data_IF_701355193564
#
_entry.id   IF_701355193564
#
_cell.length_a   1.000
_cell.length_b   1.000
_cell.length_c   1.000
_cell.angle_alpha   90.00
_cell.angle_beta   90.00
_cell.angle_gamma   90.00
#
_symmetry.space_group_name_H-M   'P 1'
#
loop_
_entity.id
_entity.type
_entity.pdbx_description
1 polymer ?
#
# COMPACT_ATOMS: atom_id res chain seq x y z
N UNK A 1 -22.82 18.01 -17.83
CA UNK A 1 -21.85 17.99 -19.06
C UNK A 1 -21.87 16.69 -19.44
N UNK A 2 -22.42 16.64 -19.83
CA UNK A 2 -21.69 14.84 -20.53
C UNK A 2 -20.43 14.97 -21.52
N UNK A 3 -19.54 15.15 -20.96
CA UNK A 3 -18.39 14.95 -21.43
C UNK A 3 -18.28 13.94 -22.38
N UNK A 4 -18.19 13.58 -23.70
CA UNK A 4 -17.75 12.67 -24.20
C UNK A 4 -16.54 11.55 -24.17
N UNK A 5 -16.77 11.07 -23.34
CA UNK A 5 -15.92 9.82 -22.86
C UNK A 5 -14.99 9.62 -24.56
N UNK A 6 -13.82 10.54 -24.83
CA UNK A 6 -13.04 9.34 -26.34
C UNK A 6 -12.22 8.22 -26.11
N UNK A 7 -11.67 8.77 -24.97
CA UNK A 7 -10.23 7.45 -25.07
C UNK A 7 -10.55 6.47 -23.91
N UNK A 8 -10.31 5.27 -24.73
CA UNK A 8 -10.64 4.23 -23.87
C UNK A 8 -8.99 3.78 -23.13
N UNK A 9 -8.93 3.16 -21.71
CA UNK A 9 -7.89 2.58 -21.24
C UNK A 9 -8.08 1.46 -20.73
N UNK A 10 -7.48 0.04 -20.51
CA UNK A 10 -7.67 -0.95 -20.09
C UNK A 10 -6.46 -0.89 -19.09
N UNK A 11 -6.81 -0.83 -17.56
CA UNK A 11 -6.45 -1.01 -16.30
C UNK A 11 -6.36 -2.55 -16.23
N UNK A 12 -4.76 -3.08 -16.04
CA UNK A 12 -4.91 -4.41 -15.76
C UNK A 12 -4.25 -4.90 -14.27
N UNK A 13 -5.11 -6.18 -13.10
CA UNK A 13 -4.39 -6.14 -11.95
C UNK A 13 -4.73 -7.81 -11.91
N UNK A 14 -4.00 -8.56 -10.93
CA UNK A 14 -4.14 -9.72 -10.81
C UNK A 14 -5.31 -10.19 -9.47
N UNK A 15 -5.66 -9.30 -9.22
CA UNK A 15 -5.83 -9.28 -7.61
C UNK A 15 -7.53 -9.77 -8.04
N UNK A 16 -8.39 -9.55 -7.11
CA UNK A 16 -10.09 -10.08 -7.38
C UNK A 16 -10.65 -8.52 -7.50
N UNK A 17 -9.98 -7.70 -6.90
CA UNK A 17 -10.46 -5.78 -7.39
C UNK A 17 -11.02 -5.42 -6.13
N UNK A 18 -11.77 -6.43 -5.37
CA UNK A 18 -12.36 -5.86 -4.26
C UNK A 18 -11.52 -4.97 -2.99
N UNK A 19 -10.32 -5.45 -2.79
CA UNK A 19 -9.61 -5.18 -1.95
C UNK A 19 -8.59 -3.88 -2.55
N UNK A 20 -8.66 -3.64 -3.57
CA UNK A 20 -7.33 -2.98 -4.32
C UNK A 20 -7.63 -1.29 -4.24
N UNK A 21 -7.40 -0.59 -3.11
CA UNK A 21 -7.74 0.80 -2.88
C UNK A 21 -6.96 1.60 -3.84
N UNK A 22 -5.30 0.89 -4.24
CA UNK A 22 -4.94 1.51 -4.96
C UNK A 22 -5.15 1.63 -6.46
N UNK A 23 -5.55 0.29 -7.02
CA UNK A 23 -5.89 0.89 -8.61
C UNK A 23 -7.61 1.34 -8.64
N UNK A 24 -7.87 1.69 -7.63
CA UNK A 24 -9.68 1.74 -7.48
C UNK A 24 -9.03 3.11 -7.67
N UNK A 25 -8.25 3.90 -6.78
CA UNK A 25 -8.16 5.45 -6.81
C UNK A 25 -7.63 5.33 -7.93
N UNK A 26 -6.67 5.03 -8.55
CA UNK A 26 -6.31 5.09 -10.17
C UNK A 26 -7.00 5.38 -11.22
N UNK A 27 -8.08 4.41 -10.95
CA UNK A 27 -8.88 3.95 -12.09
C UNK A 27 -10.23 5.29 -12.20
N UNK A 28 -10.28 6.01 -10.58
CA UNK A 28 -11.30 7.07 -10.32
C UNK A 28 -10.72 8.46 -11.07
N UNK A 29 -9.35 8.77 -10.71
CA UNK A 29 -8.47 9.79 -11.30
C UNK A 29 -8.59 9.46 -12.68
N UNK A 30 -8.56 8.32 -13.37
CA UNK A 30 -8.37 8.74 -14.99
C UNK A 30 -9.87 8.77 -15.46
N UNK A 31 -11.13 8.53 -14.88
CA UNK A 31 -12.44 8.40 -15.49
C UNK A 31 -12.59 10.05 -15.02
N UNK A 32 -11.81 10.50 -14.09
CA UNK A 32 -12.37 11.88 -13.72
C UNK A 32 -11.88 13.09 -14.77
N UNK A 33 -10.59 12.26 -15.74
CA UNK A 33 -10.01 12.99 -16.51
C UNK A 33 -10.64 12.75 -17.75
N UNK A 34 -11.70 12.54 -18.08
CA UNK A 34 -12.53 11.62 -18.82
C UNK A 34 -12.30 10.75 -20.18
N UNK A 35 -11.30 9.43 -19.30
CA UNK A 35 -11.05 8.53 -19.75
C UNK A 35 -12.17 7.39 -19.54
N UNK A 36 -12.86 6.13 -20.90
CA UNK A 36 -13.69 5.37 -20.60
C UNK A 36 -12.97 4.05 -19.85
N UNK A 37 -12.95 3.86 -18.57
CA UNK A 37 -11.75 2.87 -18.00
C UNK A 37 -12.39 1.66 -18.24
N UNK A 38 -11.59 0.58 -18.21
CA UNK A 38 -12.32 -0.79 -17.79
C UNK A 38 -10.82 -1.37 -17.11
N UNK A 39 -11.55 -1.71 -15.82
CA UNK A 39 -10.77 -2.66 -14.98
C UNK A 39 -10.64 -4.35 -15.38
N UNK A 40 -9.71 -4.75 -15.36
CA UNK A 40 -9.68 -6.03 -15.22
C UNK A 40 -8.66 -6.45 -14.75
N UNK A 41 -8.84 -7.93 -13.77
CA UNK A 41 -8.59 -8.83 -12.63
C UNK A 41 -9.11 -9.70 -13.04
N UNK A 42 -8.93 -10.80 -11.67
CA UNK A 42 -9.37 -12.32 -11.43
C UNK A 42 -11.05 -12.61 -10.34
N UNK A 43 -11.49 -13.47 -10.60
CA UNK A 43 -12.50 -13.76 -9.45
C UNK A 43 -12.32 -15.07 -9.00
N UNK A 44 -12.19 -14.99 -7.60
CA UNK A 44 -11.47 -15.87 -6.56
C UNK A 44 -13.35 -16.71 -6.44
N UNK A 45 -13.40 -17.99 -6.14
CA UNK A 45 -14.36 -18.59 -5.40
C UNK A 45 -15.04 -18.12 -4.55
N UNK A 46 -14.39 -17.39 -3.40
CA UNK A 46 -14.92 -16.82 -2.35
C UNK A 46 -14.88 -15.06 -2.49
N UNK A 47 -14.68 -14.52 -4.22
CA UNK A 47 -14.72 -13.18 -3.80
C UNK A 47 -16.01 -12.72 -3.49
N UNK A 48 -16.28 -11.77 -3.10
CA UNK A 48 -16.94 -10.93 -2.28
C UNK A 48 -17.98 -9.98 -4.01
N UNK A 49 -18.97 -9.58 -3.79
CA UNK A 49 -19.45 -9.05 -5.03
C UNK A 49 -18.72 -7.43 -5.12
N UNK A 50 -18.26 -6.93 -5.99
CA UNK A 50 -17.88 -5.67 -6.50
C UNK A 50 -19.35 -4.29 -6.26
N UNK A 51 -18.73 -3.56 -5.09
CA UNK A 51 -19.66 -2.10 -5.05
C UNK A 51 -19.56 -1.44 -6.35
N UNK A 52 -20.79 -1.46 -6.70
CA UNK A 52 -20.98 -0.03 -8.21
C UNK A 52 -19.60 0.95 -8.25
N UNK A 53 -19.44 0.78 -9.13
CA UNK A 53 -18.01 1.96 -9.30
C UNK A 53 -18.08 2.58 -10.63
N UNK A 54 -17.73 4.20 -10.48
CA UNK A 54 -17.85 4.57 -11.84
C UNK A 54 -17.57 4.49 -13.33
N UNK A 55 -16.61 3.36 -13.03
CA UNK A 55 -16.21 2.63 -14.35
C UNK A 55 -16.23 0.90 -14.69
N UNK A 56 -16.41 0.65 -15.80
CA UNK A 56 -16.64 -1.02 -16.19
C UNK A 56 -15.58 -1.43 -15.65
N UNK A 57 -15.86 -2.82 -14.95
CA UNK A 57 -15.02 -3.55 -14.70
C UNK A 57 -15.03 -5.44 -15.23
N UNK A 58 -14.02 -5.80 -15.03
CA UNK A 58 -14.22 -7.57 -16.16
C UNK A 58 -12.95 -8.40 -15.36
N UNK A 59 -13.72 -9.27 -14.37
CA UNK A 59 -13.13 -10.78 -13.90
C UNK A 59 -12.90 -11.77 -14.83
N UNK A 60 -11.67 -12.38 -14.87
CA UNK A 60 -11.71 -13.76 -15.44
C UNK A 60 -11.94 -14.80 -14.26
N UNK A 61 -12.73 -15.92 -14.30
CA UNK A 61 -12.56 -17.09 -13.44
C UNK A 61 -11.36 -18.17 -14.16
N UNK A 62 -10.47 -18.15 -13.09
CA UNK A 62 -9.46 -19.24 -13.83
C UNK A 62 -9.21 -20.46 -13.23
N UNK A 63 -8.92 -21.65 -14.19
CA UNK A 63 -8.52 -23.22 -13.42
C UNK A 63 -7.58 -22.80 -12.56
N UNK A 64 -6.11 -22.31 -12.72
CA UNK A 64 -5.36 -22.33 -11.61
C UNK A 64 -5.03 -20.97 -11.02
N UNK A 65 -5.23 -21.14 -9.95
CA UNK A 65 -5.21 -19.22 -8.65
C UNK A 65 -4.18 -19.33 -7.45
N UNK A 66 -3.30 -20.24 -8.09
CA UNK A 66 -2.11 -20.20 -7.31
C UNK A 66 -1.17 -21.03 -8.41
N UNK A 67 0.69 -20.32 -8.13
CA UNK A 67 2.07 -20.65 -8.53
C UNK A 67 1.85 -20.27 -10.37
N UNK A 68 3.27 -20.79 -10.68
CA UNK A 68 3.37 -20.56 -12.33
C UNK A 68 2.41 -20.44 -13.08
N UNK A 69 1.32 -21.85 -12.95
CA UNK A 69 0.12 -22.06 -13.56
C UNK A 69 -0.80 -20.82 -14.28
N UNK A 70 -1.32 -20.52 -12.74
CA UNK A 70 -1.97 -19.32 -12.85
C UNK A 70 -1.42 -17.67 -13.23
N UNK A 71 -0.05 -17.30 -13.36
CA UNK A 71 0.15 -16.32 -13.92
C UNK A 71 0.66 -16.14 -15.58
N UNK A 72 0.65 -17.71 -16.00
CA UNK A 72 0.20 -18.25 -17.54
C UNK A 72 -0.79 -18.17 -18.11
N UNK A 73 -1.87 -18.74 -17.10
CA UNK A 73 -3.58 -18.40 -17.48
C UNK A 73 -3.90 -17.31 -17.49
N UNK A 74 -3.66 -16.83 -16.62
CA UNK A 74 -3.87 -15.16 -16.61
C UNK A 74 -3.69 -14.29 -17.29
N UNK A 75 -2.12 -14.25 -17.71
CA UNK A 75 -1.32 -13.12 -19.00
C UNK A 75 -1.97 -13.65 -20.65
N UNK A 76 -2.28 -15.24 -20.35
CA UNK A 76 -2.41 -15.68 -21.65
C UNK A 76 -4.15 -14.88 -21.97
N UNK A 77 -4.77 -15.39 -21.15
CA UNK A 77 -6.51 -14.95 -21.17
C UNK A 77 -6.35 -13.09 -21.26
N UNK A 78 -5.53 -12.43 -20.82
CA UNK A 78 -5.22 -11.29 -20.37
C UNK A 78 -4.89 -10.84 -22.03
N UNK A 79 -4.16 -11.61 -22.11
CA UNK A 79 -3.23 -10.75 -23.83
C UNK A 79 -4.29 -11.17 -25.07
N UNK A 80 -4.80 -12.39 -24.73
CA UNK A 80 -5.98 -12.40 -26.11
C UNK A 80 -7.52 -11.37 -26.00
N UNK A 81 -7.91 -11.36 -24.44
CA UNK A 81 -8.71 -9.95 -24.23
C UNK A 81 -8.46 -8.76 -24.77
N UNK A 82 -6.93 -7.95 -24.61
CA UNK A 82 -6.63 -7.13 -24.64
C UNK A 82 -6.26 -7.01 -26.56
N UNK A 83 -6.03 -8.30 -26.99
CA UNK A 83 -5.96 -8.19 -28.80
C UNK A 83 -7.25 -7.77 -29.31
N UNK A 84 -8.18 -8.53 -28.60
CA UNK A 84 -9.74 -8.06 -29.37
C UNK A 84 -10.38 -7.04 -28.47
N UNK A 85 -9.84 -6.30 -27.43
CA UNK A 85 -11.10 -5.31 -26.70
C UNK A 85 -10.22 -3.92 -27.52
N UNK A 86 -11.36 -3.02 -28.07
CA UNK A 86 -10.94 -1.80 -28.19
C UNK A 86 -10.49 -1.04 -27.11
N UNK A 87 -8.91 -0.52 -27.04
CA UNK A 87 -8.26 0.32 -26.41
C UNK A 87 -7.44 1.71 -26.72
N UNK A 88 -6.82 2.60 -26.43
CA UNK A 88 -6.24 3.83 -27.07
C UNK A 88 -4.78 3.62 -26.30
N UNK A 89 -5.15 3.13 -24.69
CA UNK A 89 -3.76 3.13 -23.69
C UNK A 89 -4.07 1.88 -23.44
N UNK A 90 -3.16 1.06 -22.40
CA UNK A 90 -2.99 0.22 -21.24
C UNK A 90 -2.58 0.99 -20.20
N UNK A 91 -2.83 0.61 -19.22
CA UNK A 91 -1.99 0.37 -17.52
C UNK A 91 -1.87 -1.07 -17.26
N UNK A 92 -0.59 -1.70 -17.12
CA UNK A 92 -0.28 -2.78 -16.38
C UNK A 92 0.02 -2.42 -15.10
N UNK A 93 -0.69 -2.67 -14.11
CA UNK A 93 -0.11 -2.99 -12.58
C UNK A 93 0.68 -3.99 -12.23
N UNK A 94 1.54 -3.92 -11.51
CA UNK A 94 2.94 -5.07 -10.98
C UNK A 94 3.58 -5.85 -12.42
N UNK A 95 4.49 -6.40 -11.70
CA UNK A 95 5.46 -7.17 -13.31
C UNK A 95 4.43 -8.31 -13.99
N UNK A 96 3.28 -8.67 -12.83
CA UNK A 96 2.81 -10.13 -12.83
C UNK A 96 1.81 -9.46 -13.76
N UNK A 97 1.22 -8.58 -14.40
CA UNK A 97 0.60 -8.10 -15.89
C UNK A 97 1.36 -8.04 -16.78
N UNK A 98 2.35 -7.02 -16.55
CA UNK A 98 3.38 -6.45 -17.91
C UNK A 98 3.38 -7.52 -18.91
N UNK A 99 3.39 -8.69 -18.77
CA UNK A 99 3.89 -9.45 -20.10
C UNK A 99 2.67 -9.14 -21.21
N UNK A 100 1.50 -9.58 -20.64
CA UNK A 100 0.32 -9.71 -21.48
C UNK A 100 0.27 -7.72 -22.16
N UNK A 101 0.09 -7.06 -21.10
CA UNK A 101 0.15 -5.78 -21.59
C UNK A 101 1.51 -5.26 -22.53
N UNK A 102 2.57 -5.75 -22.49
CA UNK A 102 3.84 -5.52 -23.08
C UNK A 102 3.51 -6.17 -24.51
N UNK A 103 2.81 -7.19 -24.61
CA UNK A 103 2.61 -7.73 -26.21
C UNK A 103 1.85 -7.16 -27.05
N UNK A 104 0.40 -7.16 -26.22
CA UNK A 104 -0.43 -6.45 -26.73
C UNK A 104 -0.32 -4.97 -27.28
N UNK A 105 0.14 -4.27 -26.33
CA UNK A 105 0.47 -2.51 -26.89
C UNK A 105 1.34 -2.95 -27.67
N UNK A 106 2.42 -3.41 -28.15
CA UNK A 106 3.36 -3.70 -28.92
C UNK A 106 2.32 -4.17 -30.46
N UNK A 107 1.97 -5.20 -30.36
CA UNK A 107 1.00 -5.95 -31.97
C UNK A 107 0.09 -4.72 -31.88
N UNK A 108 -0.27 -3.95 -31.06
CA UNK A 108 -1.64 -3.13 -31.63
C UNK A 108 -1.15 -1.48 -31.92
N UNK A 109 0.30 -1.07 -31.39
CA UNK A 109 0.84 -0.21 -31.70
C UNK A 109 0.61 1.02 -30.76
N UNK A 110 -0.07 0.97 -29.41
CA UNK A 110 -1.08 1.74 -28.97
C UNK A 110 0.44 2.33 -27.30
N UNK A 111 0.21 3.19 -26.74
CA UNK A 111 0.67 3.20 -25.37
C UNK A 111 0.34 2.35 -24.52
N UNK A 112 1.85 2.39 -23.61
CA UNK A 112 1.39 1.12 -22.34
C UNK A 112 2.42 2.22 -21.37
N UNK A 113 1.58 1.91 -19.98
CA UNK A 113 2.05 2.85 -19.19
C UNK A 113 2.16 1.54 -17.97
N UNK A 114 3.15 1.37 -16.88
CA UNK A 114 3.40 0.58 -15.93
C UNK A 114 3.00 1.18 -14.63
N UNK A 115 2.84 0.50 -13.61
CA UNK A 115 2.69 1.00 -12.18
C UNK A 115 3.33 -0.43 -11.12
N UNK A 116 4.14 0.20 -10.57
CA UNK A 116 4.95 -0.86 -9.46
C UNK A 116 4.96 -0.53 -8.28
N UNK A 117 3.91 -1.65 -7.41
CA UNK A 117 3.16 -1.41 -6.06
C UNK A 117 4.47 -1.52 -5.45
N UNK A 118 5.30 -2.33 -5.72
CA UNK A 118 6.39 -2.54 -4.64
C UNK A 118 7.60 -3.23 -6.11
N UNK A 119 9.23 -3.40 -4.56
CA UNK A 119 10.19 -3.98 -5.60
C UNK A 119 9.51 -5.22 -5.87
N UNK A 120 9.06 -5.71 -7.01
CA UNK A 120 8.18 -7.18 -7.18
C UNK A 120 9.24 -8.08 -7.62
N UNK A 121 10.81 -7.97 -7.72
CA UNK A 121 11.64 -8.87 -7.55
C UNK A 121 11.81 -9.11 -6.46
N UNK A 122 11.72 -8.23 -5.16
CA UNK A 122 11.95 -9.14 -4.20
C UNK A 122 11.19 -8.82 -2.86
N UNK A 123 10.16 -8.99 -3.43
CA UNK A 123 9.23 -10.02 -2.33
C UNK A 123 9.37 -11.31 -1.94
N UNK A 124 8.63 -11.24 -0.07
CA UNK A 124 9.30 -12.57 0.29
C UNK A 124 9.04 -13.55 -0.28
N UNK A 125 7.75 -13.73 -1.13
CA UNK A 125 7.42 -14.45 -1.44
C UNK A 125 8.51 -15.47 -2.46
N UNK A 126 9.56 -14.43 -3.09
CA UNK A 126 10.05 -14.97 -3.83
C UNK A 126 11.74 -15.42 -3.35
N UNK A 127 12.16 -15.06 -1.96
CA UNK A 127 13.53 -15.20 -1.39
C UNK A 127 13.55 -16.08 -0.94
N UNK A 128 12.82 -17.80 -1.02
CA UNK A 128 13.26 -19.11 -0.91
C UNK A 128 12.89 -19.58 -2.10
N UNK A 129 12.42 -18.86 -2.97
CA UNK A 129 12.36 -19.27 -4.48
C UNK A 129 12.91 -18.86 -6.06
N UNK A 130 14.39 -19.18 -5.70
CA UNK A 130 15.28 -18.42 -6.60
C UNK A 130 14.87 -18.40 -8.14
N UNK A 131 15.19 -19.82 -8.42
CA UNK A 131 14.24 -20.15 -10.03
C UNK A 131 13.41 -19.27 -10.17
N UNK A 132 11.95 -19.14 -9.29
CA UNK A 132 11.13 -18.33 -9.61
C UNK A 132 11.38 -16.78 -9.88
N UNK A 133 12.08 -16.03 -9.14
CA UNK A 133 12.87 -14.74 -8.88
C UNK A 133 13.71 -14.63 -10.06
N UNK A 134 14.69 -15.98 -10.62
CA UNK A 134 15.43 -15.55 -12.07
C UNK A 134 13.98 -15.46 -13.18
N UNK A 135 13.12 -15.80 -13.07
CA UNK A 135 11.73 -15.82 -14.36
C UNK A 135 11.92 -14.32 -14.46
N UNK A 136 11.12 -13.88 -12.49
CA UNK A 136 10.30 -12.63 -13.09
C UNK A 136 11.55 -11.77 -13.37
N UNK A 137 12.90 -11.71 -12.74
CA UNK A 137 14.09 -10.51 -13.36
C UNK A 137 14.14 -10.76 -14.38
N UNK A 138 14.31 -11.79 -15.04
CA UNK A 138 14.21 -11.98 -16.80
C UNK A 138 12.71 -11.25 -17.84
N UNK A 139 12.28 -10.93 -16.98
CA UNK A 139 10.62 -10.77 -17.70
C UNK A 139 11.21 -9.30 -17.18
N UNK A 140 11.34 -8.48 -16.52
CA UNK A 140 11.81 -7.75 -15.98
C UNK A 140 12.81 -6.32 -16.65
N UNK A 141 13.88 -7.13 -16.71
CA UNK A 141 15.03 -7.20 -17.56
C UNK A 141 14.60 -6.82 -19.30
N UNK A 142 14.13 -7.68 -19.57
CA UNK A 142 13.43 -7.87 -21.17
C UNK A 142 12.54 -6.41 -21.81
N UNK A 143 11.53 -6.40 -20.37
CA UNK A 143 10.45 -5.62 -20.58
C UNK A 143 10.63 -3.73 -19.84
N UNK A 144 11.03 -3.48 -18.83
CA UNK A 144 11.15 -2.58 -18.45
C UNK A 144 12.03 -1.46 -19.32
N UNK A 145 13.07 -1.97 -20.05
CA UNK A 145 14.10 -0.81 -20.39
C UNK A 145 13.35 -0.23 -21.72
N UNK A 146 12.53 -1.26 -22.10
CA UNK A 146 11.25 -0.95 -23.74
C UNK A 146 10.16 0.33 -22.93
N UNK A 147 10.02 0.58 -21.87
CA UNK A 147 8.38 1.64 -21.22
C UNK A 147 9.29 2.79 -21.61
N UNK A 148 8.08 3.19 -22.14
CA UNK A 148 8.37 4.94 -21.94
C UNK A 148 7.95 5.62 -21.14
N UNK A 149 6.36 5.27 -19.93
CA UNK A 149 5.86 5.59 -19.04
C UNK A 149 5.74 4.53 -17.80
N UNK A 150 6.77 4.69 -16.87
CA UNK A 150 6.63 3.84 -15.63
C UNK A 150 6.46 4.50 -14.39
N UNK A 151 5.89 4.51 -12.96
CA UNK A 151 5.04 4.37 -12.18
C UNK A 151 5.34 3.51 -10.94
N UNK A 152 5.78 4.23 -10.11
CA UNK A 152 6.20 3.34 -8.95
C UNK A 152 5.32 4.55 -7.53
N UNK A 153 6.04 3.65 -6.08
CA UNK A 153 5.52 3.70 -4.77
C UNK A 153 6.14 4.46 -4.12
N UNK A 154 7.44 4.77 -4.45
CA UNK A 154 8.75 5.22 -3.40
C UNK A 154 9.61 5.98 -4.33
N UNK A 155 10.79 6.65 -3.47
CA UNK A 155 11.72 7.10 -4.25
C UNK A 155 12.43 6.41 -4.36
N UNK A 156 12.93 5.13 -3.49
CA UNK A 156 14.29 4.58 -3.39
C UNK A 156 14.00 3.19 -4.54
N UNK A 157 12.77 2.91 -4.87
CA UNK A 157 12.25 2.01 -5.58
C UNK A 157 12.58 2.56 -7.31
N UNK A 158 12.48 3.70 -7.07
CA UNK A 158 12.18 4.57 -8.50
C UNK A 158 13.44 5.09 -9.28
N UNK A 159 14.51 5.31 -8.31
CA UNK A 159 15.90 5.50 -8.08
C UNK A 159 16.38 4.03 -8.70
N UNK A 160 16.23 2.87 -7.96
CA UNK A 160 16.81 1.86 -8.34
C UNK A 160 16.43 1.42 -9.84
N UNK A 161 15.32 1.52 -10.06
CA UNK A 161 14.95 1.02 -10.99
C UNK A 161 15.25 2.00 -12.19
N UNK A 162 14.81 3.13 -12.05
CA UNK A 162 15.79 4.41 -13.48
C UNK A 162 17.47 3.84 -13.48
N UNK A 163 18.11 3.47 -12.07
CA UNK A 163 19.44 3.06 -12.83
C UNK A 163 19.40 1.58 -13.07
N UNK A 164 18.95 0.73 -13.02
CA UNK A 164 19.30 -0.75 -13.91
C UNK A 164 18.32 -0.71 -14.88
N UNK A 165 17.34 0.04 -15.49
CA UNK A 165 16.87 -0.04 -16.71
C UNK A 165 17.19 1.05 -17.46
N UNK A 166 17.11 2.09 -17.26
CA UNK A 166 17.26 3.33 -17.94
C UNK A 166 16.20 3.93 -18.23
N UNK A 167 14.89 3.60 -17.85
CA UNK A 167 13.61 4.42 -17.56
C UNK A 167 13.21 4.83 -16.72
N UNK A 168 13.11 6.38 -17.14
CA UNK A 168 12.39 7.07 -15.78
C UNK A 168 11.43 7.01 -15.08
N UNK A 169 11.30 6.64 -13.66
CA UNK A 169 10.13 6.17 -12.61
C UNK A 169 9.78 7.41 -11.80
N UNK A 170 8.09 7.97 -12.67
CA UNK A 170 7.73 8.78 -11.31
C UNK A 170 7.30 7.60 -10.54
N UNK A 171 7.22 8.92 -9.33
CA UNK A 171 6.58 8.40 -7.64
C UNK A 171 5.17 8.97 -7.32
N UNK A 172 4.11 8.02 -7.76
CA UNK A 172 2.89 7.66 -7.45
C UNK A 172 2.83 7.31 -5.89
N UNK A 173 2.79 7.91 -4.56
CA UNK A 173 2.59 7.35 -3.69
C UNK A 173 0.74 6.53 -3.26
N UNK A 174 0.85 5.54 -2.36
CA UNK A 174 -1.10 5.44 -2.13
C UNK A 174 -1.35 6.46 -0.80
N UNK A 175 -1.38 7.43 -0.89
CA UNK A 175 -1.87 8.15 0.01
C UNK A 175 -3.20 8.42 0.21
N UNK A 176 -4.08 8.30 1.34
CA UNK A 176 -5.54 8.20 1.51
C UNK A 176 -5.84 9.42 0.90
N UNK A 177 -7.46 9.38 0.69
CA UNK A 177 -8.10 10.75 0.01
C UNK A 177 -8.08 11.87 1.63
N UNK A 178 -8.04 13.32 1.00
CA UNK A 178 -8.16 13.78 2.34
C UNK A 178 -9.21 13.93 2.56
N UNK A 179 -9.09 13.77 4.37
CA UNK A 179 -10.01 13.43 5.38
C UNK A 179 -11.56 14.67 5.25
N UNK A 180 -12.57 14.09 4.65
CA UNK A 180 -13.78 15.53 4.77
C UNK A 180 -13.80 15.93 5.88
N UNK A 181 -13.76 15.23 6.99
CA UNK A 181 -13.46 16.10 8.37
C UNK A 181 -12.94 15.68 9.37
N UNK A 182 -12.22 16.77 9.68
CA UNK A 182 -11.22 16.53 11.09
C UNK A 182 -12.09 15.04 12.21
N UNK A 183 -11.41 13.64 11.76
CA UNK A 183 -12.57 13.44 13.22
C UNK A 183 -12.35 14.03 15.03
N UNK A 184 -13.39 14.10 14.81
CA UNK A 184 -13.62 14.58 16.64
C UNK A 184 -12.82 13.60 17.54
N UNK A 185 -11.92 14.17 17.55
CA UNK A 185 -11.39 13.21 19.39
C UNK A 185 -11.98 12.59 20.59
N UNK A 186 -12.86 12.05 19.73
CA UNK A 186 -14.17 11.17 20.69
C UNK A 186 -12.80 10.33 22.22
N UNK A 187 -12.08 10.83 22.78
CA UNK A 187 -11.81 10.73 24.14
C UNK A 187 -12.53 10.00 24.74
N UNK A 188 -12.50 8.75 24.77
CA UNK A 188 -13.28 7.69 25.83
C UNK A 188 -12.41 7.79 27.19
N UNK A 189 -12.77 8.80 28.54
CA UNK A 189 -11.84 8.25 29.13
C UNK A 189 -11.63 7.14 29.63
N UNK A 190 -11.25 6.64 29.24
CA UNK A 190 -10.50 5.60 29.56
C UNK A 190 -9.28 5.59 30.30
N UNK A 191 -8.92 4.79 31.42
CA UNK A 191 -7.51 5.06 32.07
C UNK A 191 -6.70 4.82 31.78
N UNK A 192 -5.71 5.32 30.42
CA UNK A 192 -4.51 4.60 29.98
C UNK A 192 -4.30 5.41 28.61
N UNK A 193 -3.00 5.18 27.82
CA UNK A 193 -2.72 5.39 26.55
C UNK A 193 -2.81 4.31 25.09
N UNK A 194 -3.89 4.53 24.51
CA UNK A 194 -4.16 3.90 23.33
C UNK A 194 -2.58 3.52 22.38
N UNK A 195 -1.99 2.64 22.10
CA UNK A 195 -1.28 2.28 20.85
C UNK A 195 -2.14 1.59 19.96
N UNK A 196 -1.80 1.74 18.72
CA UNK A 196 -2.53 1.23 17.60
C UNK A 196 -1.55 1.24 16.69
N UNK A 197 -1.50 -0.61 16.29
CA UNK A 197 -1.42 -1.34 14.49
C UNK A 197 -2.26 -1.54 13.84
N UNK A 198 -2.66 -0.95 12.90
CA UNK A 198 -3.55 -1.34 12.00
C UNK A 198 -2.60 -1.99 10.61
N UNK A 199 -2.94 -3.44 9.59
CA UNK A 199 -3.12 -3.66 8.84
C UNK A 199 -2.73 -5.15 8.46
N UNK A 200 -1.48 -5.84 7.86
CA UNK A 200 -1.70 -7.47 7.37
C UNK A 200 -0.78 -7.55 9.00
N UNK A 201 -1.44 -8.64 9.60
CA UNK A 201 -0.46 -9.26 10.68
C UNK A 201 0.56 -10.65 10.25
N UNK A 202 1.39 -9.70 9.34
CA UNK A 202 2.49 -11.03 8.98
C UNK A 202 3.55 -10.79 9.44
N UNK A 203 4.43 -11.81 8.88
CA UNK A 203 5.95 -11.88 9.56
C UNK A 203 6.42 -10.47 8.99
N UNK A 204 7.88 -9.95 9.90
CA UNK A 204 8.58 -9.08 9.51
C UNK A 204 7.94 -7.34 9.70
N UNK A 205 6.43 -7.69 10.27
CA UNK A 205 5.99 -6.43 11.00
C UNK A 205 5.99 -5.79 12.31
N UNK A 206 7.40 -6.41 12.66
CA UNK A 206 7.90 -5.97 13.94
C UNK A 206 6.92 -6.67 15.34
N UNK A 207 5.68 -7.16 15.35
CA UNK A 207 4.21 -7.54 15.96
C UNK A 207 4.64 -8.21 17.11
N UNK A 208 5.58 -9.47 17.30
CA UNK A 208 6.35 -9.73 18.40
C UNK A 208 7.03 -9.15 19.26
N UNK A 209 8.22 -8.12 18.58
CA UNK A 209 8.72 -7.27 19.17
C UNK A 209 8.21 -6.58 19.89
N UNK A 210 6.79 -5.88 19.39
CA UNK A 210 5.99 -4.94 20.25
C UNK A 210 4.75 -5.53 21.12
N UNK A 211 4.87 -7.00 20.97
CA UNK A 211 3.97 -7.76 22.29
C UNK A 211 5.08 -7.27 23.92
N UNK A 212 6.32 -8.20 23.25
CA UNK A 212 7.37 -8.49 24.37
C UNK A 212 7.72 -7.00 24.98
N UNK A 213 7.75 -6.05 23.62
CA UNK A 213 7.91 -4.23 24.57
C UNK A 213 6.29 -3.94 25.66
N UNK A 214 5.49 -4.22 25.50
CA UNK A 214 4.41 -4.42 26.22
C UNK A 214 4.32 -4.19 27.68
N UNK A 215 5.45 -5.28 27.83
CA UNK A 215 5.75 -5.86 29.77
C UNK A 215 6.27 -4.45 30.31
N UNK A 216 7.10 -4.09 29.77
CA UNK A 216 7.88 -2.38 30.33
C UNK A 216 7.12 -1.14 30.09
N UNK A 217 5.36 -1.27 29.62
CA UNK A 217 4.24 -0.35 29.68
C UNK A 217 3.71 -0.37 30.96
N UNK A 218 3.85 0.96 31.44
CA UNK A 218 2.47 0.26 33.11
C UNK A 218 1.30 0.72 32.16
N UNK A 219 0.57 2.39 31.46
CA UNK A 219 -0.64 2.70 31.77
C UNK A 219 -0.35 2.78 29.77
N UNK A 220 -0.53 1.55 29.10
CA UNK A 220 -0.78 1.70 27.97
C UNK A 220 -1.54 0.20 27.52
N UNK A 221 -2.47 0.50 26.85
CA UNK A 221 -3.28 -1.04 25.76
C UNK A 221 -2.82 -0.57 24.33
N UNK A 222 -2.18 -1.89 23.65
CA UNK A 222 -1.91 -1.90 22.41
C UNK A 222 -3.27 -2.52 21.75
N UNK A 223 -3.79 -2.15 20.50
CA UNK A 223 -4.68 -2.48 20.01
C UNK A 223 -4.05 -3.08 18.23
N UNK A 224 -4.58 -4.29 18.05
CA UNK A 224 -3.58 -4.78 16.81
C UNK A 224 -5.40 -4.96 16.31
N UNK A 225 -5.58 -3.89 14.96
CA UNK A 225 -6.66 -4.04 13.87
C UNK A 225 -6.05 -4.61 12.40
N UNK A 226 -6.48 -6.08 12.26
CA UNK A 226 -6.05 -6.43 11.24
C UNK A 226 -6.19 -8.06 11.60
N UNK A 227 -5.61 -8.70 10.14
CA UNK A 227 -5.43 -10.28 10.00
C UNK A 227 -4.17 -10.35 9.23
N UNK A 228 -4.00 -11.96 9.24
CA UNK A 228 -2.66 -12.13 8.54
C UNK A 228 -2.26 -13.81 9.11
N UNK A 229 -1.06 -14.01 8.66
CA UNK A 229 -0.91 -15.32 8.63
C UNK A 229 -0.30 -15.87 9.80
N UNK A 230 0.64 -14.92 10.40
CA UNK A 230 1.07 -14.92 12.34
C UNK A 230 -0.01 -14.44 13.21
N UNK A 231 -1.40 -13.87 13.07
CA UNK A 231 -2.21 -13.61 14.01
C UNK A 231 -2.24 -14.57 15.24
N UNK A 232 -2.57 -15.99 14.59
CA UNK A 232 -2.75 -17.30 15.58
C UNK A 232 -1.71 -17.36 16.62
N UNK A 233 -0.39 -16.89 16.12
CA UNK A 233 0.84 -17.56 17.03
C UNK A 233 1.11 -16.12 17.82
N UNK A 234 0.69 -15.15 17.52
CA UNK A 234 0.95 -13.83 18.15
C UNK A 234 -0.43 -13.56 19.29
N UNK A 235 -1.35 -14.55 18.88
CA UNK A 235 -2.45 -14.51 20.46
C UNK A 235 -2.13 -15.22 20.97
N UNK A 236 -1.50 -16.62 20.46
CA UNK A 236 -0.98 -17.96 21.32
C UNK A 236 -0.12 -16.96 22.25
N UNK A 237 1.44 -16.39 21.64
CA UNK A 237 2.11 -15.59 22.67
C UNK A 237 1.76 -14.40 23.46
N UNK A 238 0.08 -13.42 23.54
CA UNK A 238 0.09 -12.76 24.17
C UNK A 238 -0.57 -13.35 25.21
N UNK A 239 -1.34 -14.61 25.07
CA UNK A 239 -1.67 -15.60 26.09
C UNK A 239 -0.77 -16.18 26.96
N UNK A 240 0.37 -16.42 26.58
CA UNK A 240 1.89 -17.52 26.96
C UNK A 240 2.06 -16.35 28.26
N UNK A 241 2.14 -14.90 27.88
CA UNK A 241 3.13 -14.20 28.49
C UNK A 241 2.15 -13.47 29.15
N UNK A 242 0.67 -13.57 29.45
CA UNK A 242 -0.44 -13.39 30.57
C UNK A 242 -0.68 -11.21 30.12
N UNK A 243 -0.64 -11.29 29.03
CA UNK A 243 -1.19 -9.91 28.27
C UNK A 243 -2.54 -9.22 28.03
N UNK A 244 -3.20 -10.32 28.25
CA UNK A 244 -4.85 -10.08 27.90
C UNK A 244 -5.65 -9.03 28.03
N UNK A 245 -4.95 -8.49 29.12
CA UNK A 245 -5.74 -7.64 29.81
C UNK A 245 -5.01 -6.07 29.26
N UNK A 246 -3.98 -6.14 28.50
CA UNK A 246 -3.22 -5.11 27.49
C UNK A 246 -3.15 -5.02 26.10
N UNK A 247 -3.22 -6.36 25.25
CA UNK A 247 -3.07 -6.57 24.20
C UNK A 247 -4.44 -6.91 23.80
N UNK A 248 -5.03 -6.23 22.76
CA UNK A 248 -6.30 -6.39 22.17
C UNK A 248 -5.80 -6.90 20.29
N UNK A 249 -6.67 -8.10 19.95
CA UNK A 249 -6.25 -8.43 17.98
C UNK A 249 -8.15 -8.38 18.39
N UNK A 250 -8.64 -6.93 17.29
CA UNK A 250 -9.87 -6.80 16.80
C UNK A 250 -9.97 -7.79 15.34
N UNK A 251 -9.16 -8.21 15.16
CA UNK A 251 -9.28 -8.80 13.29
C UNK A 251 -9.57 -8.08 12.43
N UNK A 252 -10.21 -8.19 11.16
CA UNK A 252 -10.12 -7.22 10.31
C UNK A 252 -10.82 -6.40 10.16
N UNK A 253 -10.93 -4.83 10.43
CA UNK A 253 -12.23 -3.99 10.14
C UNK A 253 -12.32 -3.33 8.99
N UNK A 254 -13.21 -2.99 9.11
CA UNK A 254 -14.05 -2.04 7.76
C UNK A 254 -13.56 -0.58 7.37
N UNK A 255 -13.42 -0.11 6.59
CA UNK A 255 -12.60 1.19 6.19
C UNK A 255 -13.51 2.31 6.96
N UNK A 256 -14.75 2.07 7.68
CA UNK A 256 -15.18 3.02 8.25
C UNK A 256 -15.17 2.91 9.68
N UNK A 257 -14.73 0.89 10.07
CA UNK A 257 -14.54 1.23 11.94
C UNK A 257 -12.99 1.74 11.93
N UNK A 258 -12.08 1.82 11.22
CA UNK A 258 -10.92 2.21 11.51
C UNK A 258 -10.78 3.52 11.43
N UNK A 259 -11.75 4.34 10.52
CA UNK A 259 -11.71 5.64 10.30
C UNK A 259 -12.40 6.53 11.73
N UNK A 260 -12.99 5.20 12.54
CA UNK A 260 -13.48 5.40 13.55
C UNK A 260 -12.45 5.21 14.80
N UNK A 261 -11.98 3.98 14.60
CA UNK A 261 -10.82 3.39 15.57
C UNK A 261 -9.67 4.34 15.70
N UNK A 262 -9.02 4.94 14.23
CA UNK A 262 -7.66 5.41 14.42
C UNK A 262 -7.53 6.61 15.06
N UNK A 263 -8.03 7.58 15.03
CA UNK A 263 -8.23 8.99 15.42
C UNK A 263 -8.03 9.28 17.03
N UNK A 264 -8.70 7.48 18.16
CA UNK A 264 -8.56 7.20 19.44
C UNK A 264 -7.60 7.17 19.54
N UNK A 265 -6.36 6.29 19.25
CA UNK A 265 -4.89 6.36 19.14
C UNK A 265 -4.04 7.32 20.16
N UNK A 266 -3.14 7.60 20.27
CA UNK A 266 -2.07 8.18 21.23
C UNK A 266 -1.09 7.97 20.13
N UNK A 267 -0.47 6.78 19.95
CA UNK A 267 0.52 6.61 19.29
C UNK A 267 -0.04 5.24 17.95
N UNK A 268 0.67 5.72 16.81
CA UNK A 268 0.30 4.89 15.52
C UNK A 268 1.52 3.78 15.21
N UNK A 269 1.84 2.73 15.28
CA UNK A 269 2.93 2.01 15.15
C UNK A 269 3.00 1.49 13.59
N UNK A 270 4.29 1.98 13.04
CA UNK A 270 4.45 1.63 11.75
C UNK A 270 6.14 0.69 11.45
N UNK A 271 6.55 -0.27 12.77
CA UNK A 271 7.89 -0.95 12.63
C UNK A 271 8.33 -1.63 12.43
N UNK A 272 8.51 -2.08 10.92
CA UNK A 272 8.94 -3.17 9.98
C UNK A 272 10.09 -3.00 10.45
N UNK A 273 10.30 -4.67 10.29
CA UNK A 273 11.87 -5.40 10.18
C UNK A 273 12.40 -5.13 8.36
N UNK A 274 13.61 -4.92 8.93
CA UNK A 274 14.44 -5.10 7.56
C UNK A 274 14.73 -6.23 6.79
N UNK A 275 13.47 -6.96 6.33
CA UNK A 275 13.14 -8.18 6.02
C UNK A 275 13.71 -8.19 4.76
N UNK A 276 14.54 -7.84 4.08
CA UNK A 276 14.94 -7.41 2.21
C UNK A 276 14.32 -6.13 1.89
N UNK A 277 14.87 -6.35 0.66
CA UNK A 277 14.61 -4.83 -0.02
C UNK A 277 13.09 -4.24 -0.42
N UNK A 278 12.50 -5.67 -0.37
CA UNK A 278 10.98 -4.45 -0.04
C UNK A 278 10.47 -4.21 0.95
N UNK A 279 10.87 -4.86 1.99
CA UNK A 279 10.54 -4.32 3.41
C UNK A 279 11.73 -3.04 3.63
N UNK A 280 12.58 -2.88 3.28
CA UNK A 280 13.36 -1.67 3.15
C UNK A 280 13.10 -1.10 2.70
N UNK A 281 12.16 -0.93 1.53
CA UNK A 281 11.45 0.32 0.99
C UNK A 281 10.07 0.46 0.80
N UNK A 282 9.76 0.00 2.19
CA UNK A 282 8.36 0.26 1.96
C UNK A 282 7.85 1.16 2.86
N UNK A 283 6.56 1.85 2.20
CA UNK A 283 5.75 3.22 2.81
C UNK A 283 4.25 2.51 3.13
N UNK A 284 4.41 2.14 3.77
CA UNK A 284 3.10 1.18 4.46
C UNK A 284 1.96 2.40 4.35
N UNK A 285 0.87 2.23 4.00
CA UNK A 285 -0.21 2.96 4.06
C UNK A 285 -1.01 3.44 5.27
N UNK A 286 -0.73 2.64 6.59
CA UNK A 286 -0.96 2.59 8.03
C UNK A 286 -0.36 4.70 8.56
N UNK A 287 1.00 4.37 7.85
CA UNK A 287 1.34 5.68 8.11
C UNK A 287 0.61 6.97 7.46
N UNK A 288 0.04 6.98 6.65
CA UNK A 288 -0.94 8.14 6.34
C UNK A 288 -1.89 7.72 6.82
N UNK A 289 -2.68 7.12 6.86
CA UNK A 289 -3.67 6.80 7.85
C UNK A 289 -3.67 7.27 8.92
N UNK A 290 -2.53 7.04 9.68
CA UNK A 290 -2.48 7.98 11.17
C UNK A 290 -2.26 9.38 11.12
N UNK A 291 -1.13 9.74 9.89
CA UNK A 291 -1.32 11.18 9.69
C UNK A 291 -2.00 11.81 9.52
N UNK A 292 -3.47 11.28 8.27
CA UNK A 292 -4.75 12.02 8.38
C UNK A 292 -5.56 11.58 9.46
N UNK A 293 -5.60 11.15 10.22
CA UNK A 293 -5.93 10.72 11.44
C UNK A 293 -5.41 11.84 13.03
N UNK A 294 -4.34 12.36 12.43
CA UNK A 294 -4.10 13.22 13.33
C UNK A 294 -3.07 12.52 14.19
N UNK A 295 -2.68 11.31 14.34
CA UNK A 295 -2.13 10.55 15.16
C UNK A 295 -0.68 10.41 15.32
N UNK A 296 0.33 11.02 16.24
CA UNK A 296 1.65 11.02 15.83
C UNK A 296 2.47 9.18 15.94
N UNK A 297 3.72 8.96 15.09
CA UNK A 297 3.37 7.77 14.58
C UNK A 297 5.22 7.63 15.44
N UNK A 298 5.01 6.32 15.33
CA UNK A 298 6.40 5.56 15.36
C UNK A 298 7.11 4.40 15.10
N UNK A 299 8.11 4.37 13.79
CA UNK A 299 8.12 4.00 12.94
C UNK A 299 9.88 3.37 12.96
N UNK A 300 9.61 2.25 11.92
CA UNK A 300 11.34 1.83 12.61
C UNK A 300 12.40 2.77 11.01
N UNK A 301 13.48 2.83 11.96
CA UNK A 301 14.70 3.73 10.83
C UNK A 301 14.88 2.96 9.19
N UNK A 302 13.68 3.22 8.50
CA UNK A 302 13.91 2.32 6.90
C UNK A 302 13.89 3.96 6.11
N UNK A 303 14.40 3.67 4.94
CA UNK A 303 14.07 4.99 4.30
C UNK A 303 13.15 5.79 3.91
N UNK A 304 12.64 4.99 3.61
CA UNK A 304 11.04 5.53 2.90
C UNK A 304 10.28 6.27 4.17
N UNK A 305 10.31 5.59 5.24
CA UNK A 305 9.29 5.47 6.46
C UNK A 305 9.98 6.90 7.28
N UNK A 306 11.68 6.35 7.13
CA UNK A 306 11.91 7.86 8.10
C UNK A 306 12.49 9.03 7.68
N UNK A 307 12.11 8.86 6.33
CA UNK A 307 12.31 10.24 5.43
C UNK A 307 11.07 11.03 5.57
N UNK A 308 9.70 10.27 5.09
CA UNK A 308 8.15 11.04 5.88
C UNK A 308 7.96 11.74 7.13
N UNK A 309 9.00 10.86 8.33
CA UNK A 309 8.76 10.73 10.09
C UNK A 309 9.86 12.56 9.69
N UNK A 310 10.61 12.40 9.49
CA UNK A 310 12.06 13.42 9.17
C UNK A 310 11.32 14.82 8.72
N UNK A 311 10.97 14.72 7.54
CA UNK A 311 10.17 15.56 6.83
C UNK A 311 9.08 16.54 7.54
N UNK A 312 7.94 15.86 8.08
CA UNK A 312 7.05 16.15 8.63
C UNK A 312 6.93 16.50 10.12
N UNK A 313 8.26 15.74 10.40
CA UNK A 313 8.22 15.81 11.92
C UNK A 313 6.96 15.58 12.92
N UNK A 314 6.45 14.30 12.27
CA UNK A 314 4.97 14.17 13.18
C UNK A 314 5.33 12.71 14.36
N UNK A 315 6.69 12.31 14.47
CA UNK A 315 6.61 11.39 15.31
C UNK A 315 7.90 10.80 15.73
N UNK A 316 8.40 9.84 15.93
CA UNK A 316 9.65 9.04 16.00
C UNK A 316 10.05 8.24 15.64
N UNK A 317 11.40 8.06 15.29
CA UNK A 317 12.08 6.65 14.10
C UNK A 317 12.78 6.08 15.30
N UNK A 318 12.99 4.53 15.55
CA UNK A 318 13.26 3.45 16.47
C UNK A 318 14.49 3.20 15.72
N UNK A 319 15.66 3.21 16.07
CA UNK A 319 16.61 2.54 15.01
C UNK A 319 17.19 0.80 15.50
N UNK A 320 15.96 0.34 16.69
CA UNK A 320 15.97 -1.24 17.10
C UNK A 320 15.19 -1.47 17.44
N UNK A 321 14.50 -2.89 17.20
CA UNK A 321 13.51 -3.27 17.73
C UNK A 321 13.21 -4.21 19.04
N UNK A 322 14.68 -4.13 19.17
CA UNK A 322 14.80 -5.05 21.15
C UNK A 322 13.61 -4.19 22.34
N UNK A 323 12.99 -5.19 22.37
CA UNK A 323 11.49 -5.05 23.46
C UNK A 323 12.20 -3.35 24.24
N UNK A 324 13.11 -3.65 25.08
CA UNK A 324 13.44 -3.01 26.13
C UNK A 324 13.56 -1.37 25.69
N UNK A 325 14.40 -1.56 24.42
CA UNK A 325 14.58 -0.27 23.49
C UNK A 325 13.43 0.21 22.90
N UNK A 326 12.62 -0.65 22.26
CA UNK A 326 11.50 -0.16 21.64
C UNK A 326 9.95 0.27 22.68
N UNK A 327 9.80 -0.21 24.03
CA UNK A 327 9.80 0.11 25.27
C UNK A 327 10.14 1.93 25.72
N UNK A 328 11.29 1.72 25.98
CA UNK A 328 11.51 3.26 25.78
C UNK A 328 11.16 4.08 25.20
N UNK A 329 10.92 4.04 24.00
CA UNK A 329 10.70 4.37 22.66
C UNK A 329 9.37 4.98 22.97
N UNK A 330 8.34 4.34 22.88
CA UNK A 330 6.94 4.26 23.12
C UNK A 330 6.85 5.13 24.17
N UNK A 331 7.64 5.09 25.48
CA UNK A 331 7.32 5.61 26.68
C UNK A 331 7.43 7.17 26.47
N UNK A 332 8.43 7.23 25.72
CA UNK A 332 8.28 8.57 26.04
C UNK A 332 7.39 9.50 24.28
N UNK A 333 7.49 8.67 23.57
CA UNK A 333 6.63 9.32 22.86
C UNK A 333 5.33 9.53 23.17
N UNK A 334 4.86 9.08 24.12
CA UNK A 334 3.46 9.01 25.00
C UNK A 334 3.26 9.53 25.76
N UNK A 335 4.71 10.12 26.56
CA UNK A 335 4.56 11.11 28.01
C UNK A 335 5.41 11.82 27.54
N UNK A 336 6.34 12.20 26.45
CA UNK A 336 6.72 13.26 26.44
C UNK A 336 6.12 14.83 26.02
N UNK A 337 5.36 15.90 26.87
CA UNK A 337 4.43 16.51 26.49
C UNK A 337 5.06 17.63 25.30
N UNK A 338 6.27 17.87 25.51
CA UNK A 338 7.18 18.87 24.60
C UNK A 338 6.89 18.59 23.07
N UNK A 339 7.72 17.02 22.79
CA UNK A 339 7.10 16.60 21.62
C UNK A 339 5.94 15.90 20.96
N UNK A 340 5.19 15.72 21.74
CA UNK A 340 3.62 15.50 21.47
C UNK A 340 3.04 16.84 20.37
N UNK A 341 3.49 17.83 22.04
CA UNK A 341 2.50 19.21 21.19
C UNK A 341 3.44 19.65 19.95
N UNK A 342 4.47 19.32 19.46
CA UNK A 342 5.20 19.59 18.39
C UNK A 342 4.70 18.81 17.32
N UNK A 343 4.73 17.54 17.54
CA UNK A 343 3.72 16.53 16.67
C UNK A 343 2.68 17.07 15.85
N UNK A 344 1.95 17.37 17.01
CA UNK A 344 0.07 17.35 16.82
C UNK A 344 0.28 18.91 16.31
N UNK A 345 1.24 19.86 15.97
CA UNK A 345 0.96 21.21 15.72
C UNK A 345 1.88 20.66 14.43
N UNK A 346 2.27 19.76 14.00
CA UNK A 346 3.12 19.47 12.49
C UNK A 346 1.78 18.36 11.37
N UNK A 347 1.05 18.04 12.56
CA UNK A 347 0.27 17.23 11.77
C UNK A 347 -0.98 17.04 10.82
N UNK A 348 -1.45 18.66 11.60
CA UNK A 348 -2.89 19.27 10.32
C UNK A 348 -1.65 19.14 8.73
N UNK A 349 -0.86 19.73 8.62
CA UNK A 349 0.44 20.39 7.64
C UNK A 349 0.39 18.87 6.80
N UNK A 350 1.32 17.83 7.48
CA UNK A 350 1.43 16.70 6.68
C UNK A 350 -0.14 16.13 6.65
N UNK A 351 -1.16 16.42 6.91
CA UNK A 351 -2.56 15.72 6.67
C UNK A 351 -2.97 16.53 5.12
N UNK A 352 -2.65 17.71 4.71
CA UNK A 352 -3.19 18.21 3.92
C UNK A 352 -2.41 18.31 2.88
N UNK A 353 -1.04 18.16 2.94
CA UNK A 353 -0.05 17.80 1.85
C UNK A 353 0.23 16.10 1.51
N UNK A 354 0.11 14.93 2.53
CA UNK A 354 -0.32 13.91 2.07
C UNK A 354 -1.19 13.58 1.46
N UNK A 355 -1.87 13.64 0.47
CA UNK A 355 -3.47 13.47 0.37
C UNK A 355 -3.34 12.90 -1.19
N UNK A 356 -4.41 11.74 -1.75
CA UNK A 356 -4.33 11.68 -3.08
C UNK A 356 -4.57 12.31 -4.09
N UNK A 357 -5.13 13.46 -3.98
CA UNK A 357 -5.50 14.64 -4.41
C UNK A 357 -3.96 15.57 -5.08
N UNK A 358 -2.84 15.11 -4.18
CA UNK A 358 -2.08 15.78 -4.56
C UNK A 358 -1.36 14.61 -5.17
N UNK A 359 -1.01 13.39 -5.21
CA UNK A 359 -0.47 12.41 -5.71
C UNK A 359 -0.82 12.13 -7.42
N UNK A 360 -2.69 12.30 -7.67
CA UNK A 360 -3.21 12.11 -8.99
C UNK A 360 -2.74 13.11 -9.73
N UNK A 361 -2.29 14.43 -9.26
CA UNK A 361 -1.30 15.12 -10.07
C UNK A 361 -0.46 14.83 -10.92
N UNK A 362 0.47 13.82 -10.74
CA UNK A 362 1.73 13.04 -11.12
C UNK A 362 0.61 12.29 -12.44
N UNK A 363 -0.67 11.33 -12.31
CA UNK A 363 -1.29 10.91 -12.78
C UNK A 363 -1.92 11.35 -13.97
N UNK A 364 -2.19 12.75 -13.88
CA UNK A 364 -2.96 13.75 -14.66
C UNK A 364 -1.68 14.18 -15.77
N UNK A 365 -0.44 14.89 -15.39
CA UNK A 365 0.51 14.99 -15.97
C UNK A 365 1.01 13.82 -17.04
N UNK A 366 0.94 12.56 -16.72
CA UNK A 366 1.57 11.39 -17.31
C UNK A 366 0.33 11.27 -19.00
N UNK A 367 -1.28 11.01 -17.91
CA UNK A 367 -2.32 10.65 -18.99
C UNK A 367 -2.41 11.82 -19.83
N UNK A 368 -2.77 12.73 -19.45
CA UNK A 368 -2.59 14.03 -20.54
C UNK A 368 -2.01 14.33 -21.69
N UNK A 369 -1.23 13.30 -22.24
CA UNK A 369 -0.71 13.48 -23.24
C UNK A 369 -1.48 12.50 -24.21
N UNK A 370 -2.36 11.50 -23.56
CA UNK A 370 -2.93 10.34 -24.48
C UNK A 370 -4.35 11.04 -25.08
N UNK A 371 -4.62 12.25 -24.07
CA UNK A 371 -6.15 12.89 -24.42
C UNK A 371 -6.08 14.05 -25.54
N UNK A 372 -5.08 14.57 -25.82
CA UNK A 372 -4.29 15.53 -26.84
C UNK A 372 -4.93 15.09 -28.03
N UNK A 373 -4.83 13.55 -28.75
CA UNK A 373 -4.86 13.79 -29.93
C UNK A 373 -6.14 12.70 -30.12
#
# INVERSE_FOLDING_TARGET
VNSILKHKIIVSVTSDLVSDNRVHKYCSTLLNMGFQVLLVGRKLKNSQPLLPRGYKTKRFSLFFNKGPLFYAEFNYRLYLYLLFSKSDVLLANDLDTLPANFLASKVKRIPLVYDSHEYFTEVPELVDRPRVKKIWEWLENKMVPRLKYATTVCNSIAEIYTKKYGTPFRVVRNLPFAAVHQPEKTKTVQNGKIILYQGAVNIGRGLEQVIHAMHYLKNAKLIIAGDGDIKSQLEALVQAENMQNKIEFTGRLTIDELTQLTPTADLGLSVEEDFGLNYRFALPNKLFDYIQAQVPVLVSNLPEMAAVVNQYEVGEITNSLDPVFLAAKISDALENTVKRKFWMANLPKAAAELTWENEEKIICEIFSVFLKN
#
